data_IF_255227007309
#
_entry.id   IF_255227007309
#
_cell.length_a   1.000
_cell.length_b   1.000
_cell.length_c   1.000
_cell.angle_alpha   90.00
_cell.angle_beta   90.00
_cell.angle_gamma   90.00
#
_symmetry.space_group_name_H-M   'P 1'
#
loop_
_entity.id
_entity.type
_entity.pdbx_description
1 polymer ?
#
# COMPACT_ATOMS: atom_id res chain seq x y z
N UNK A 1 -31.57 15.46 -17.48
CA UNK A 1 -30.62 15.79 -16.72
C UNK A 1 -30.57 14.64 -15.39
N UNK A 2 -29.09 13.90 -15.66
CA UNK A 2 -28.38 13.17 -14.63
C UNK A 2 -27.73 13.36 -13.84
N UNK A 3 -27.77 13.21 -12.33
CA UNK A 3 -27.24 13.10 -11.28
C UNK A 3 -26.32 11.76 -10.93
N UNK A 4 -24.81 12.41 -11.09
CA UNK A 4 -24.04 11.08 -10.87
C UNK A 4 -23.56 11.02 -9.20
N UNK A 5 -24.30 9.84 -8.39
CA UNK A 5 -24.02 10.31 -7.06
C UNK A 5 -23.29 8.84 -7.06
N UNK A 6 -22.32 9.02 -6.09
CA UNK A 6 -21.41 8.00 -5.59
C UNK A 6 -21.04 8.22 -4.40
N UNK A 7 -20.81 6.98 -3.71
CA UNK A 7 -20.04 6.98 -2.42
C UNK A 7 -18.37 6.71 -2.09
N UNK A 8 -18.04 7.77 -1.53
CA UNK A 8 -16.23 7.62 -1.32
C UNK A 8 -16.43 7.52 -0.23
N UNK A 9 -15.81 6.20 0.36
CA UNK A 9 -15.75 5.57 1.55
C UNK A 9 -14.33 5.06 2.32
N UNK A 10 -13.17 6.54 2.12
CA UNK A 10 -11.67 6.41 2.47
C UNK A 10 -11.07 7.69 3.14
N UNK A 11 -12.35 8.32 3.40
CA UNK A 11 -11.95 9.33 4.35
C UNK A 11 -12.19 8.69 5.78
N UNK A 12 -11.46 7.76 6.38
CA UNK A 12 -11.57 7.80 7.93
C UNK A 12 -11.55 8.88 8.55
N UNK A 13 -12.24 9.14 8.92
CA UNK A 13 -12.89 10.42 9.75
C UNK A 13 -12.48 9.60 11.34
N UNK A 14 -11.75 10.24 12.19
CA UNK A 14 -10.75 10.04 13.28
C UNK A 14 -12.33 10.17 14.01
N UNK A 15 -12.85 9.21 14.96
CA UNK A 15 -14.10 9.30 16.00
C UNK A 15 -13.53 9.91 17.48
N UNK A 16 -14.70 11.08 17.71
CA UNK A 16 -14.11 11.54 18.76
C UNK A 16 -14.06 10.86 20.15
N UNK A 17 -12.45 10.77 20.86
CA UNK A 17 -11.89 9.83 21.23
C UNK A 17 -10.68 10.49 22.29
N UNK A 18 -10.62 10.09 23.28
CA UNK A 18 -9.00 10.16 24.38
C UNK A 18 -8.38 10.01 23.47
N UNK A 19 -6.87 11.09 23.66
CA UNK A 19 -6.21 11.37 23.13
C UNK A 19 -5.32 10.07 23.85
N UNK A 20 -5.48 9.81 25.24
CA UNK A 20 -4.49 9.04 25.24
C UNK A 20 -4.69 7.49 24.75
N UNK A 21 -6.01 6.88 24.51
CA UNK A 21 -6.31 5.82 24.11
C UNK A 21 -5.73 5.87 22.17
N UNK A 22 -5.82 6.67 21.68
CA UNK A 22 -5.52 7.12 20.37
C UNK A 22 -3.87 6.96 20.37
N UNK A 23 -3.20 7.30 21.54
CA UNK A 23 -1.42 7.15 21.92
C UNK A 23 -1.07 5.88 22.02
N UNK A 24 -2.36 4.91 22.79
CA UNK A 24 -1.76 3.22 22.85
C UNK A 24 -1.95 2.68 21.65
N UNK A 25 -3.31 3.02 21.01
CA UNK A 25 -3.01 2.63 19.62
C UNK A 25 -2.51 2.41 18.40
N UNK A 26 -1.61 3.83 18.56
CA UNK A 26 -0.71 4.46 17.82
C UNK A 26 0.60 3.62 17.57
N UNK A 27 0.85 3.12 19.39
CA UNK A 27 2.12 2.66 19.93
C UNK A 27 1.86 0.98 19.94
N UNK A 28 0.44 0.55 19.80
CA UNK A 28 0.25 -0.60 20.32
C UNK A 28 0.56 -1.12 21.51
N UNK A 29 0.42 -0.35 22.72
CA UNK A 29 0.49 -0.66 24.12
C UNK A 29 -0.81 -0.51 24.66
N UNK A 30 -0.25 -1.19 26.35
CA UNK A 30 -1.20 -0.79 26.82
C UNK A 30 -1.30 0.53 27.72
N UNK A 31 -2.43 0.67 28.41
CA UNK A 31 -2.64 1.68 29.59
C UNK A 31 -1.33 1.47 30.77
N UNK A 32 -1.32 0.38 31.21
CA UNK A 32 -0.63 -0.11 32.09
C UNK A 32 0.99 0.52 31.20
N UNK A 33 1.33 0.04 30.38
CA UNK A 33 2.46 0.60 29.35
C UNK A 33 3.29 2.14 29.88
N UNK A 34 2.19 2.61 28.92
CA UNK A 34 1.95 4.13 29.00
C UNK A 34 2.29 4.74 30.55
N UNK A 35 1.70 4.30 31.46
CA UNK A 35 1.99 4.54 32.55
C UNK A 35 3.15 4.44 33.65
N UNK A 36 3.64 3.75 33.09
CA UNK A 36 4.95 2.89 34.04
C UNK A 36 6.32 2.78 33.18
N UNK A 37 5.94 3.16 31.70
CA UNK A 37 7.45 3.49 31.04
C UNK A 37 7.31 4.66 30.54
N UNK A 38 8.51 5.30 30.14
CA UNK A 38 9.08 6.56 29.47
C UNK A 38 9.18 6.00 27.91
N UNK A 39 8.67 6.62 26.85
CA UNK A 39 8.73 6.21 26.01
C UNK A 39 9.86 6.43 24.97
N UNK A 40 10.14 5.41 23.81
CA UNK A 40 11.72 5.43 23.00
C UNK A 40 12.06 6.44 22.23
N UNK A 41 12.87 7.04 21.64
CA UNK A 41 12.97 7.91 20.77
C UNK A 41 12.41 7.58 19.26
N UNK A 42 12.49 6.36 19.29
CA UNK A 42 11.77 5.93 17.69
C UNK A 42 10.11 6.33 17.73
N UNK A 43 9.17 6.08 19.55
CA UNK A 43 7.74 6.28 19.49
C UNK A 43 7.50 7.24 19.69
N UNK A 44 8.63 8.09 20.14
CA UNK A 44 8.36 9.76 20.45
C UNK A 44 8.30 10.42 18.93
N UNK A 45 9.01 10.39 17.85
CA UNK A 45 9.54 10.34 16.56
C UNK A 45 7.95 10.09 15.32
N UNK A 46 7.35 8.33 16.38
CA UNK A 46 6.09 7.82 15.76
C UNK A 46 5.07 9.22 15.75
N UNK A 47 4.98 9.24 17.21
CA UNK A 47 3.88 9.68 17.47
C UNK A 47 3.46 11.12 17.03
N UNK A 48 4.97 11.83 16.88
CA UNK A 48 5.34 13.53 17.08
C UNK A 48 4.67 13.50 15.03
N UNK A 49 4.96 12.47 14.05
CA UNK A 49 4.27 12.47 12.97
C UNK A 49 3.25 11.98 12.91
N UNK A 50 2.51 11.33 13.56
CA UNK A 50 1.36 10.89 13.44
C UNK A 50 0.22 12.36 14.03
N UNK A 51 0.46 12.87 15.72
CA UNK A 51 -0.24 13.34 16.15
C UNK A 51 0.04 15.14 15.23
N UNK A 52 0.93 15.22 14.63
CA UNK A 52 0.86 16.94 14.28
C UNK A 52 0.05 17.07 13.46
N UNK A 53 -0.33 18.43 13.72
CA UNK A 53 -1.98 18.97 12.51
C UNK A 53 -3.66 18.46 13.31
N UNK A 54 -3.52 17.05 14.06
CA UNK A 54 -4.43 16.74 14.24
C UNK A 54 -5.19 18.18 15.83
N UNK A 55 -6.62 18.13 15.33
CA UNK A 55 -7.41 19.21 15.77
C UNK A 55 -7.99 18.46 17.16
N UNK A 56 -7.91 18.94 18.60
CA UNK A 56 -7.99 18.44 19.35
C UNK A 56 -8.78 19.52 20.26
N UNK A 57 -9.66 19.40 21.45
CA UNK A 57 -10.01 19.90 22.50
C UNK A 57 -9.63 19.47 23.65
N UNK A 58 -9.70 20.40 24.88
CA UNK A 58 -9.32 20.11 26.28
C UNK A 58 -10.57 20.02 27.05
N UNK A 59 -10.42 18.48 28.12
CA UNK A 59 -11.85 18.43 28.62
C UNK A 59 -11.85 18.55 30.12
N UNK A 60 -10.65 18.93 30.63
CA UNK A 60 -10.73 19.60 32.08
C UNK A 60 -11.53 20.96 32.62
N UNK A 61 -11.75 21.16 31.38
CA UNK A 61 -12.70 22.80 31.77
C UNK A 61 -14.09 22.62 31.22
N UNK A 62 -14.89 21.39 31.19
CA UNK A 62 -15.99 20.56 30.54
C UNK A 62 -16.01 20.85 29.01
N UNK A 63 -16.54 21.35 28.80
CA UNK A 63 -16.83 21.33 26.99
C UNK A 63 -16.76 22.67 26.35
N UNK A 64 -15.24 23.62 26.38
CA UNK A 64 -14.78 24.69 25.31
C UNK A 64 -15.34 24.36 23.96
N UNK A 65 -15.68 25.42 23.57
CA UNK A 65 -15.71 25.56 21.91
C UNK A 65 -14.27 25.68 21.50
N UNK A 66 -12.96 25.87 22.14
CA UNK A 66 -12.22 26.33 21.58
C UNK A 66 -11.20 25.05 21.30
N UNK A 67 -10.39 25.31 20.34
CA UNK A 67 -9.61 24.35 19.36
C UNK A 67 -8.51 24.22 19.45
N UNK A 68 -7.53 23.41 19.31
CA UNK A 68 -6.36 23.74 19.12
C UNK A 68 -5.81 22.52 18.03
N UNK A 69 -4.81 22.74 17.37
CA UNK A 69 -3.94 22.09 16.82
C UNK A 69 -2.17 21.63 17.32
N UNK A 70 -2.39 20.67 17.20
CA UNK A 70 -0.86 20.00 17.70
C UNK A 70 -0.06 20.14 17.07
N UNK A 71 0.76 21.26 17.10
CA UNK A 71 2.08 21.83 16.18
C UNK A 71 3.39 20.59 16.70
N UNK A 72 3.36 19.76 17.74
CA UNK A 72 4.21 19.08 17.81
C UNK A 72 4.26 18.47 19.24
N UNK A 73 5.47 17.69 19.80
CA UNK A 73 5.55 17.44 21.18
C UNK A 73 6.71 18.05 22.19
N UNK A 74 6.30 17.96 23.54
CA UNK A 74 7.36 18.63 24.11
C UNK A 74 8.42 17.57 24.55
N UNK A 75 9.90 17.85 24.39
CA UNK A 75 11.09 17.37 25.12
C UNK A 75 11.26 16.95 25.96
N UNK A 76 10.89 17.62 27.35
CA UNK A 76 10.48 17.38 28.83
C UNK A 76 9.35 16.09 28.81
N UNK A 77 8.94 15.41 29.88
CA UNK A 77 7.85 14.39 30.56
C UNK A 77 6.95 15.59 30.82
N UNK A 78 5.44 15.48 30.85
CA UNK A 78 4.70 15.74 31.70
C UNK A 78 5.37 16.15 33.66
N UNK A 79 5.80 15.47 33.90
CA UNK A 79 6.28 15.34 35.39
C UNK A 79 7.18 16.56 35.83
N UNK A 80 8.26 17.00 34.54
CA UNK A 80 9.25 17.77 34.67
C UNK A 80 8.97 19.16 34.26
N UNK A 81 7.93 19.23 33.30
CA UNK A 81 7.40 20.48 32.93
C UNK A 81 6.76 21.33 33.76
N UNK A 82 7.54 23.03 33.57
CA UNK A 82 7.42 23.99 34.78
C UNK A 82 6.83 25.03 33.42
N UNK A 83 5.65 25.98 34.19
CA UNK A 83 6.00 27.18 33.56
C UNK A 83 4.94 27.97 34.70
N UNK A 84 4.84 29.57 34.30
CA UNK A 84 4.62 30.74 35.34
C UNK A 84 3.21 30.18 35.15
N UNK A 85 2.30 30.14 36.54
CA UNK A 85 0.77 30.89 36.83
C UNK A 85 0.27 31.98 36.34
N UNK A 86 -0.54 31.90 36.48
CA UNK A 86 -1.54 33.67 36.68
C UNK A 86 -1.02 34.47 37.65
N UNK A 87 -0.29 33.95 38.76
CA UNK A 87 0.32 34.71 39.64
C UNK A 87 2.32 34.70 39.28
N UNK A 88 2.23 34.73 38.62
CA UNK A 88 3.92 34.18 38.08
C UNK A 88 4.72 33.36 38.43
N UNK A 89 4.23 32.41 39.87
CA UNK A 89 5.06 31.37 40.15
C UNK A 89 5.01 30.41 38.88
N UNK A 90 6.66 29.72 39.61
CA UNK A 90 6.68 28.35 38.33
C UNK A 90 6.46 27.32 39.60
N UNK A 91 5.75 26.65 38.22
CA UNK A 91 4.69 25.73 39.46
C UNK A 91 5.20 24.37 38.23
N UNK A 92 5.20 23.00 38.27
CA UNK A 92 4.66 22.36 37.89
C UNK A 92 3.42 21.80 37.17
N UNK A 93 3.19 20.95 36.37
CA UNK A 93 2.19 20.57 35.80
C UNK A 93 1.02 19.98 36.53
N UNK A 94 2.21 18.63 37.31
CA UNK A 94 1.34 17.62 37.68
C UNK A 94 0.92 18.15 39.35
N UNK A 95 1.70 19.37 39.65
CA UNK A 95 1.09 19.94 41.01
C UNK A 95 -0.07 21.06 40.78
N UNK A 96 -0.46 21.47 39.66
CA UNK A 96 -1.17 22.55 39.14
C UNK A 96 -2.66 22.18 38.78
N UNK A 97 -2.74 21.30 38.11
CA UNK A 97 -3.72 20.13 37.16
C UNK A 97 -4.70 19.88 38.58
N UNK A 98 -4.09 18.83 39.58
CA UNK A 98 -4.92 18.40 41.04
C UNK A 98 -5.59 19.67 41.30
N UNK A 99 -4.77 21.25 41.54
CA UNK A 99 -5.18 22.45 42.45
C UNK A 99 -5.90 23.16 42.15
N UNK A 100 -5.89 23.14 40.70
CA UNK A 100 -6.62 24.42 39.80
C UNK A 100 -7.70 23.82 39.15
N UNK A 101 -7.92 22.51 39.06
CA UNK A 101 -8.71 22.04 38.05
C UNK A 101 -9.35 20.98 38.44
N UNK A 102 -9.33 20.53 39.48
CA UNK A 102 -9.36 19.37 40.41
C UNK A 102 -9.29 17.44 39.28
N UNK A 103 -8.00 17.75 38.19
CA UNK A 103 -8.01 17.16 37.62
C UNK A 103 -6.27 16.04 38.00
N UNK A 104 -6.36 15.13 38.62
CA UNK A 104 -4.83 14.51 38.88
C UNK A 104 -4.21 13.93 37.38
N UNK A 105 -3.66 14.56 37.13
CA UNK A 105 -2.59 13.50 35.64
C UNK A 105 -2.13 12.53 36.21
N UNK A 106 -2.36 11.33 35.39
CA UNK A 106 -2.05 9.89 35.66
C UNK A 106 -0.74 9.27 34.30
N UNK A 107 -0.79 10.38 33.12
CA UNK A 107 0.33 9.99 32.17
C UNK A 107 1.08 10.66 31.88
N UNK A 108 2.26 11.00 33.55
CA UNK A 108 3.11 11.61 33.90
C UNK A 108 4.56 11.49 33.24
N UNK A 109 4.34 10.24 32.49
CA UNK A 109 5.75 9.68 31.72
C UNK A 109 5.58 10.14 30.46
N UNK A 110 4.04 10.53 29.86
CA UNK A 110 4.30 10.84 28.83
C UNK A 110 4.68 12.42 28.39
N UNK A 111 5.21 12.90 27.23
CA UNK A 111 5.31 14.36 26.82
C UNK A 111 3.94 14.92 26.57
N UNK A 112 4.46 16.12 26.70
CA UNK A 112 2.88 17.07 26.57
C UNK A 112 2.53 17.29 24.91
N UNK A 113 1.85 18.12 24.68
CA UNK A 113 1.70 18.22 23.30
C UNK A 113 1.95 19.61 23.47
N UNK A 114 2.42 20.14 21.83
CA UNK A 114 2.52 21.58 22.02
C UNK A 114 2.06 22.37 20.83
N UNK A 115 0.37 23.10 21.96
CA UNK A 115 -0.23 23.66 20.73
C UNK A 115 0.14 24.40 20.02
N UNK A 116 0.77 25.91 20.35
CA UNK A 116 1.23 27.32 20.22
C UNK A 116 2.21 26.97 20.79
N UNK A 117 3.06 27.85 20.74
CA UNK A 117 4.72 28.49 21.30
C UNK A 117 4.20 28.86 22.75
N UNK A 118 5.13 28.09 23.35
CA UNK A 118 5.20 28.12 24.72
C UNK A 118 3.64 27.82 25.91
N UNK A 119 2.58 27.36 24.54
CA UNK A 119 1.70 26.21 25.24
C UNK A 119 1.79 25.16 25.31
N UNK A 120 2.05 24.12 26.44
CA UNK A 120 2.14 22.70 26.76
C UNK A 120 0.55 22.36 27.24
N UNK A 121 0.52 20.87 26.70
CA UNK A 121 -1.13 20.53 26.79
C UNK A 121 -0.93 18.95 27.55
N UNK A 122 -1.25 18.48 29.32
CA UNK A 122 -0.72 17.69 29.03
C UNK A 122 -1.78 16.31 28.01
N UNK A 123 -1.62 14.89 27.74
CA UNK A 123 -2.13 14.21 27.09
C UNK A 123 -3.49 13.85 27.36
N UNK A 124 -3.42 13.77 28.93
CA UNK A 124 -4.43 13.07 29.56
C UNK A 124 -5.47 14.28 29.86
N UNK A 125 -5.11 15.21 29.32
CA UNK A 125 -6.32 16.21 29.15
C UNK A 125 -7.25 16.92 27.69
N UNK A 126 -6.97 15.53 27.02
CA UNK A 126 -7.14 16.23 25.54
C UNK A 126 -7.98 14.93 24.57
N UNK A 127 -8.84 15.69 24.03
CA UNK A 127 -9.50 14.99 22.99
C UNK A 127 -9.36 14.84 21.57
N UNK A 128 -9.25 14.03 20.91
CA UNK A 128 -9.73 14.40 19.24
C UNK A 128 -10.44 14.67 18.98
N UNK A 129 -10.67 15.58 17.73
CA UNK A 129 -12.08 16.13 17.29
C UNK A 129 -12.78 15.09 16.06
N UNK A 130 -14.29 14.72 16.53
CA UNK A 130 -14.03 14.10 15.29
C UNK A 130 -14.45 14.42 13.71
N UNK A 131 -14.54 13.71 12.62
CA UNK A 131 -14.35 14.03 11.65
C UNK A 131 -13.49 14.79 10.56
N UNK A 132 -12.30 14.41 11.53
CA UNK A 132 -11.29 15.14 10.56
C UNK A 132 -10.28 14.29 9.90
N UNK A 133 -9.99 14.44 8.74
CA UNK A 133 -9.61 13.12 7.42
C UNK A 133 -7.98 12.95 8.49
N UNK A 134 -7.64 11.34 8.59
CA UNK A 134 -6.82 11.31 8.80
C UNK A 134 -5.65 10.93 7.56
N UNK A 135 -4.83 11.63 7.49
CA UNK A 135 -3.95 12.28 6.66
C UNK A 135 -2.60 11.37 6.15
N UNK A 136 -2.24 10.55 7.48
CA UNK A 136 -1.73 9.30 7.66
C UNK A 136 -1.49 7.83 6.23
N UNK A 137 -0.43 7.29 5.83
CA UNK A 137 -0.53 6.59 4.64
C UNK A 137 -0.36 5.30 5.86
N UNK A 138 -1.75 3.97 5.67
CA UNK A 138 -1.41 3.50 7.02
C UNK A 138 -0.46 2.19 6.86
N UNK A 139 0.05 1.93 7.60
CA UNK A 139 1.48 0.72 7.50
C UNK A 139 0.29 -0.56 6.76
N UNK A 140 0.90 -1.08 6.08
CA UNK A 140 0.53 -2.00 4.89
C UNK A 140 -0.59 -3.28 5.44
N UNK A 141 -1.16 -3.42 6.61
CA UNK A 141 -1.89 -3.74 7.43
C UNK A 141 -3.13 -3.33 7.48
N UNK A 142 -2.98 -1.98 8.03
CA UNK A 142 -4.26 -0.81 7.72
C UNK A 142 -4.36 -0.98 6.46
N UNK A 143 -3.60 -0.42 5.26
CA UNK A 143 -4.16 -0.36 4.23
C UNK A 143 -5.04 -1.80 3.66
N UNK A 144 -4.43 -3.39 3.83
CA UNK A 144 -5.36 -4.38 3.92
C UNK A 144 -6.99 -4.24 4.52
N UNK A 145 -7.13 -3.50 5.69
CA UNK A 145 -8.23 -3.53 6.12
C UNK A 145 -9.44 -2.29 5.92
N UNK A 146 -8.49 -1.88 4.87
CA UNK A 146 -9.08 -0.44 4.31
C UNK A 146 -9.80 -0.86 3.07
N UNK A 147 -8.90 -1.92 2.80
CA UNK A 147 -9.60 -2.40 1.01
C UNK A 147 -10.75 -3.25 1.20
N UNK A 148 -10.11 -4.25 2.47
CA UNK A 148 -12.03 -4.87 3.08
C UNK A 148 -12.98 -4.35 2.84
N UNK A 149 -13.02 -3.19 3.81
CA UNK A 149 -13.81 -2.28 4.32
C UNK A 149 -14.90 -1.78 2.77
N UNK A 150 -13.57 -1.21 1.78
CA UNK A 150 -14.22 -0.44 0.38
C UNK A 150 -14.65 -1.15 -0.60
N UNK A 151 -14.34 -3.05 -0.37
CA UNK A 151 -14.75 -3.72 -1.58
C UNK A 151 -15.69 -4.47 -1.00
N UNK A 152 -16.84 -4.07 -1.19
CA UNK A 152 -18.29 -4.76 -1.07
C UNK A 152 -19.28 -4.03 -2.26
N UNK A 153 -19.31 -5.08 -3.98
CA UNK A 153 -19.97 -5.22 -5.15
C UNK A 153 -21.34 -4.91 -5.07
N UNK A 154 -22.12 -6.06 -4.63
CA UNK A 154 -23.59 -5.85 -4.37
C UNK A 154 -24.46 -5.13 -3.18
N UNK A 155 -23.26 -4.39 -2.20
CA UNK A 155 -23.89 -3.97 -1.40
C UNK A 155 -23.97 -2.91 -1.29
N UNK A 156 -22.90 -2.49 -2.10
CA UNK A 156 -22.73 -0.96 -3.21
C UNK A 156 -24.09 -0.27 -3.07
N UNK A 157 -24.40 -0.67 -3.88
CA UNK A 157 -25.90 -0.13 -4.81
C UNK A 157 -26.77 0.21 -3.78
N UNK A 158 -27.35 -0.99 -3.36
CA UNK A 158 -28.05 -0.47 -1.79
C UNK A 158 -27.80 0.40 -0.86
N UNK A 159 -26.39 0.41 -0.64
CA UNK A 159 -26.00 1.45 0.38
C UNK A 159 -26.19 2.72 -0.29
N UNK A 160 -25.73 3.46 -1.82
CA UNK A 160 -26.19 4.08 -2.76
C UNK A 160 -27.70 4.31 -2.59
N UNK A 161 -28.49 3.62 -2.53
CA UNK A 161 -29.94 4.11 -2.83
C UNK A 161 -30.68 4.52 -1.39
N UNK A 162 -30.63 3.69 -0.44
CA UNK A 162 -30.46 3.91 1.06
C UNK A 162 -30.19 5.43 1.62
N UNK A 163 -28.85 5.96 1.51
CA UNK A 163 -27.90 6.88 1.31
C UNK A 163 -29.02 7.80 0.35
N UNK A 164 -28.87 7.82 -0.65
CA UNK A 164 -29.64 9.03 -1.59
C UNK A 164 -30.95 9.09 -0.99
N UNK A 165 -32.16 7.92 -0.91
CA UNK A 165 -33.08 8.11 0.17
C UNK A 165 -32.54 9.33 0.81
N UNK A 166 -31.77 9.43 2.19
CA UNK A 166 -31.81 9.64 3.45
C UNK A 166 -31.35 11.04 2.66
N UNK A 167 -29.86 11.48 1.82
CA UNK A 167 -29.81 12.52 1.30
C UNK A 167 -31.27 13.47 0.99
N UNK A 168 -31.59 12.67 0.14
CA UNK A 168 -32.70 13.61 -1.12
C UNK A 168 -33.90 13.90 0.08
N UNK A 169 -34.17 13.55 1.15
CA UNK A 169 -35.05 14.13 2.31
C UNK A 169 -33.97 15.39 2.33
N UNK A 170 -33.14 15.78 2.79
CA UNK A 170 -32.74 16.66 3.19
C UNK A 170 -32.62 18.04 2.07
N UNK A 171 -32.30 17.12 0.74
CA UNK A 171 -32.53 18.06 -0.48
C UNK A 171 -33.58 17.94 -0.73
N UNK A 172 -34.79 17.89 -0.88
CA UNK A 172 -36.23 17.95 -0.59
C UNK A 172 -36.91 19.00 0.16
N UNK A 173 -36.13 19.90 0.08
CA UNK A 173 -36.07 21.40 0.92
C UNK A 173 -36.62 22.68 -0.26
N UNK A 174 -37.91 23.13 0.69
CA UNK A 174 -38.24 24.16 -0.20
C UNK A 174 -37.71 25.13 -1.86
N UNK A 175 -36.23 24.77 -0.84
CA UNK A 175 -35.17 25.58 -2.08
C UNK A 175 -35.55 24.87 -3.58
N UNK A 176 -35.45 23.82 -4.09
CA UNK A 176 -34.79 22.50 -5.10
C UNK A 176 -36.59 22.89 -5.70
N UNK A 177 -38.16 22.77 -4.40
CA UNK A 177 -38.96 23.21 -5.24
C UNK A 177 -39.24 24.79 -5.96
N UNK A 178 -39.13 25.32 -5.44
CA UNK A 178 -39.00 27.10 -5.38
C UNK A 178 -38.07 26.95 -7.38
N UNK A 179 -37.32 26.27 -7.36
CA UNK A 179 -36.54 25.80 -8.53
C UNK A 179 -37.08 25.10 -9.67
N UNK A 180 -38.50 24.70 -9.36
CA UNK A 180 -38.75 23.57 -10.18
C UNK A 180 -38.66 22.51 -10.57
N UNK A 181 -37.37 21.95 -9.77
CA UNK A 181 -37.31 20.96 -9.93
C UNK A 181 -37.65 19.62 -9.08
N UNK A 182 -37.56 18.54 -10.01
CA UNK A 182 -38.29 17.21 -8.91
C UNK A 182 -36.87 16.14 -9.31
N UNK A 183 -36.77 15.12 -8.49
CA UNK A 183 -35.41 14.34 -8.42
C UNK A 183 -35.93 13.01 -7.78
N UNK A 184 -35.91 12.03 -9.37
CA UNK A 184 -36.31 10.58 -8.74
C UNK A 184 -35.19 10.05 -7.94
N UNK A 185 -35.55 8.95 -6.95
CA UNK A 185 -34.86 8.85 -6.36
C UNK A 185 -34.57 7.04 -6.30
N UNK A 186 -34.83 6.66 -7.84
CA UNK A 186 -34.33 5.58 -8.08
C UNK A 186 -32.97 5.95 -9.33
N UNK A 187 -32.21 4.57 -9.61
CA UNK A 187 -30.94 4.55 -10.50
C UNK A 187 -31.44 4.27 -11.66
N UNK A 188 -31.25 5.31 -12.73
CA UNK A 188 -31.36 4.75 -14.07
C UNK A 188 -31.08 3.85 -14.49
N UNK A 189 -31.98 2.62 -15.13
CA UNK A 189 -32.09 1.95 -16.04
C UNK A 189 -31.64 2.10 -17.46
N UNK A 190 -30.65 1.57 -17.80
CA UNK A 190 -29.50 1.74 -18.95
C UNK A 190 -29.61 0.20 -19.75
N UNK A 191 -29.57 0.26 -20.89
CA UNK A 191 -29.51 -1.01 -21.47
C UNK A 191 -27.84 -1.39 -22.36
N UNK A 192 -27.05 -2.30 -21.46
CA UNK A 192 -25.92 -2.41 -21.52
C UNK A 192 -25.92 -3.59 -22.50
N UNK A 193 -24.77 -3.48 -23.22
CA UNK A 193 -24.05 -4.55 -23.97
C UNK A 193 -23.42 -5.59 -23.10
N UNK A 194 -23.58 -6.84 -23.59
CA UNK A 194 -22.26 -7.64 -23.16
C UNK A 194 -21.21 -7.81 -24.51
N UNK A 195 -20.16 -7.25 -24.58
CA UNK A 195 -19.10 -7.85 -25.88
C UNK A 195 -18.73 -9.20 -25.71
N UNK A 196 -18.94 -9.78 -26.87
CA UNK A 196 -17.78 -11.36 -26.88
C UNK A 196 -16.46 -11.56 -26.29
N UNK A 197 -16.57 -12.23 -25.40
CA UNK A 197 -14.50 -11.95 -25.12
C UNK A 197 -13.59 -12.58 -26.00
N UNK A 198 -12.62 -11.84 -25.91
CA UNK A 198 -11.65 -11.93 -27.62
C UNK A 198 -11.00 -13.60 -26.99
N UNK A 199 -10.39 -14.02 -28.06
CA UNK A 199 -9.44 -15.27 -28.14
C UNK A 199 -8.39 -14.84 -27.98
N UNK A 200 -7.62 -15.35 -27.20
CA UNK A 200 -6.00 -15.64 -26.91
C UNK A 200 -5.66 -16.81 -27.46
N UNK A 201 -4.40 -16.10 -28.24
CA UNK A 201 -3.67 -17.45 -28.82
C UNK A 201 -2.59 -17.27 -27.67
N UNK A 202 -2.15 -18.83 -27.83
CA UNK A 202 -0.71 -18.80 -27.20
C UNK A 202 0.03 -20.46 -27.97
N UNK A 203 1.25 -20.18 -27.75
CA UNK A 203 1.78 -21.17 -28.46
C UNK A 203 1.93 -23.07 -27.83
N UNK A 204 1.87 -23.81 -28.15
CA UNK A 204 1.64 -25.33 -27.48
C UNK A 204 2.78 -25.88 -28.13
N UNK A 205 4.13 -26.16 -27.86
CA UNK A 205 4.97 -27.18 -28.69
C UNK A 205 5.19 -26.85 -30.47
N UNK A 206 4.54 -25.18 -30.88
CA UNK A 206 4.79 -25.25 -32.02
C UNK A 206 3.34 -24.97 -32.79
N UNK A 207 2.63 -25.17 -32.28
CA UNK A 207 1.03 -25.28 -32.07
C UNK A 207 0.34 -24.34 -31.30
N UNK A 208 -0.04 -23.17 -32.23
CA UNK A 208 -1.45 -22.33 -31.81
C UNK A 208 -2.34 -23.00 -31.09
N UNK A 209 -2.41 -23.00 -30.21
CA UNK A 209 -3.37 -22.77 -28.58
C UNK A 209 -4.47 -21.62 -28.77
N UNK A 210 -5.49 -21.64 -28.65
CA UNK A 210 -6.68 -20.84 -28.27
C UNK A 210 -6.91 -20.95 -26.88
N UNK A 211 -7.46 -20.07 -26.05
CA UNK A 211 -7.98 -20.01 -24.86
C UNK A 211 -8.64 -19.01 -24.46
N UNK A 212 -9.77 -19.73 -24.47
CA UNK A 212 -11.32 -18.79 -24.73
C UNK A 212 -11.30 -18.35 -22.73
N UNK A 213 -11.30 -16.98 -23.09
CA UNK A 213 -11.36 -16.15 -21.79
C UNK A 213 -12.65 -16.10 -20.69
N UNK A 214 -12.84 -16.32 -19.81
CA UNK A 214 -13.99 -16.54 -19.10
C UNK A 214 -14.24 -15.04 -18.21
N UNK A 215 -15.17 -14.54 -18.31
CA UNK A 215 -15.38 -13.31 -17.17
C UNK A 215 -14.43 -12.15 -17.33
N UNK A 216 -13.88 -12.47 -18.66
CA UNK A 216 -12.70 -11.13 -18.46
C UNK A 216 -10.75 -12.09 -17.81
N UNK A 217 -11.20 -13.09 -17.02
CA UNK A 217 -10.06 -13.78 -16.57
C UNK A 217 -9.60 -15.23 -17.66
N UNK A 218 -8.69 -15.35 -17.84
CA UNK A 218 -7.73 -16.94 -18.39
C UNK A 218 -6.48 -17.02 -17.47
N UNK A 219 -6.09 -18.59 -17.15
CA UNK A 219 -4.96 -18.96 -16.48
C UNK A 219 -4.48 -19.32 -17.21
N UNK A 220 -2.75 -19.13 -17.15
CA UNK A 220 -2.05 -19.73 -17.66
C UNK A 220 -1.39 -21.37 -17.87
N UNK A 221 -2.32 -22.20 -17.22
CA UNK A 221 -1.98 -23.42 -16.51
C UNK A 221 -1.39 -23.90 -17.78
N UNK A 222 -0.63 -24.56 -18.05
CA UNK A 222 -0.23 -25.66 -18.95
C UNK A 222 -0.10 -25.03 -20.32
N UNK A 223 -0.19 -24.02 -20.90
CA UNK A 223 0.24 -23.07 -21.80
C UNK A 223 1.54 -22.90 -22.05
N UNK A 224 2.03 -22.80 -23.04
CA UNK A 224 3.76 -22.20 -23.74
C UNK A 224 3.57 -20.65 -23.85
N UNK A 225 4.25 -20.17 -24.16
CA UNK A 225 4.66 -18.32 -24.48
C UNK A 225 4.65 -18.27 -25.72
N UNK A 226 3.54 -17.52 -26.40
CA UNK A 226 3.93 -17.40 -27.61
C UNK A 226 5.06 -17.17 -28.27
N UNK A 227 6.18 -16.35 -27.87
CA UNK A 227 7.23 -16.54 -27.96
C UNK A 227 8.52 -16.07 -26.91
N UNK A 228 8.88 -17.29 -26.53
CA UNK A 228 9.89 -17.75 -25.54
C UNK A 228 11.43 -17.15 -25.83
N UNK A 229 11.61 -16.33 -24.88
CA UNK A 229 13.74 -16.21 -24.66
C UNK A 229 14.16 -17.11 -23.98
N UNK A 230 15.63 -17.74 -24.71
CA UNK A 230 15.62 -18.49 -23.79
C UNK A 230 16.95 -17.91 -23.00
N UNK A 231 16.75 -17.85 -21.37
CA UNK A 231 17.53 -17.64 -20.34
C UNK A 231 19.14 -18.41 -20.22
N UNK A 232 19.78 -17.64 -20.87
CA UNK A 232 21.39 -18.64 -21.05
C UNK A 232 22.41 -18.05 -19.52
N UNK A 233 22.28 -16.69 -19.69
CA UNK A 233 23.52 -15.88 -18.48
C UNK A 233 22.30 -15.30 -18.35
N UNK A 234 22.43 -15.77 -16.55
CA UNK A 234 21.94 -14.76 -15.53
C UNK A 234 21.98 -15.17 -14.13
N UNK A 235 21.98 -14.14 -13.04
CA UNK A 235 22.70 -14.58 -11.38
C UNK A 235 21.41 -14.53 -10.42
N UNK A 236 21.60 -14.94 -9.55
CA UNK A 236 19.99 -14.83 -8.04
C UNK A 236 21.15 -13.91 -7.26
N UNK A 237 20.80 -12.78 -6.53
CA UNK A 237 21.32 -12.53 -5.34
C UNK A 237 20.31 -11.79 -4.60
N UNK A 238 20.74 -12.46 -2.86
CA UNK A 238 19.75 -12.47 -1.98
C UNK A 238 20.29 -11.38 -1.24
N UNK A 239 19.38 -10.43 -0.85
CA UNK A 239 19.40 -9.08 -0.49
C UNK A 239 18.98 -9.57 1.16
N UNK A 240 18.32 -10.38 1.77
CA UNK A 240 18.20 -11.20 2.93
C UNK A 240 18.57 -11.64 3.44
N UNK A 241 18.98 -11.50 5.26
CA UNK A 241 19.46 -12.66 6.02
C UNK A 241 18.67 -14.05 5.82
N UNK A 242 20.39 -14.64 6.31
CA UNK A 242 20.01 -16.24 6.76
C UNK A 242 18.85 -16.79 7.43
N UNK A 243 18.72 -16.27 8.05
CA UNK A 243 17.14 -16.69 9.54
C UNK A 243 15.90 -17.62 7.86
N UNK A 244 15.84 -15.88 7.05
CA UNK A 244 14.14 -16.45 6.20
C UNK A 244 15.14 -17.36 5.21
N UNK A 245 16.34 -17.39 4.85
CA UNK A 245 16.51 -18.44 3.24
C UNK A 245 17.91 -19.00 3.61
N UNK A 246 17.63 -20.38 4.39
CA UNK A 246 17.82 -21.49 4.22
C UNK A 246 18.30 -21.45 2.72
N UNK A 247 19.84 -22.33 2.62
CA UNK A 247 20.43 -22.77 0.96
C UNK A 247 19.58 -23.74 0.41
N UNK A 248 19.08 -24.64 1.34
CA UNK A 248 18.06 -25.45 0.78
C UNK A 248 16.88 -25.21 0.42
N UNK A 249 16.32 -24.51 0.69
CA UNK A 249 15.03 -23.77 0.12
C UNK A 249 15.15 -23.19 -1.00
N UNK A 250 16.00 -22.26 -1.18
CA UNK A 250 16.98 -21.43 -2.03
C UNK A 250 16.92 -22.35 -2.92
N UNK A 251 17.74 -23.11 -3.41
CA UNK A 251 17.89 -24.60 -4.35
C UNK A 251 16.54 -25.00 -4.54
N UNK A 252 15.59 -25.82 -3.77
CA UNK A 252 14.31 -25.80 -4.13
C UNK A 252 13.27 -25.12 -4.97
N UNK A 253 13.43 -23.69 -4.36
CA UNK A 253 12.18 -23.01 -5.42
C UNK A 253 13.35 -22.43 -6.45
N UNK A 254 15.04 -22.87 -6.73
CA UNK A 254 15.17 -22.23 -7.89
C UNK A 254 15.19 -23.68 -9.46
N UNK A 255 15.29 -24.56 -9.12
CA UNK A 255 14.93 -26.17 -9.32
C UNK A 255 13.01 -25.93 -9.92
N UNK A 256 12.15 -25.34 -8.87
CA UNK A 256 10.55 -25.16 -9.45
C UNK A 256 10.65 -24.27 -10.15
N UNK A 257 11.38 -23.41 -9.40
CA UNK A 257 11.25 -21.83 -10.85
C UNK A 257 11.81 -22.09 -12.45
N UNK A 258 13.06 -23.02 -12.52
CA UNK A 258 13.88 -23.58 -13.47
C UNK A 258 12.98 -24.63 -14.40
N UNK A 259 12.08 -25.35 -13.50
CA UNK A 259 11.33 -26.18 -14.31
C UNK A 259 10.25 -25.54 -14.90
N UNK A 260 9.11 -24.50 -14.36
CA UNK A 260 8.31 -23.90 -14.92
C UNK A 260 8.68 -22.84 -15.70
N UNK A 261 10.11 -22.35 -16.12
CA UNK A 261 10.48 -21.48 -16.91
C UNK A 261 10.67 -22.84 -17.88
N UNK A 262 11.13 -23.64 -18.20
CA UNK A 262 11.02 -24.61 -18.92
C UNK A 262 9.59 -24.95 -19.48
N UNK A 263 8.46 -25.13 -18.64
CA UNK A 263 7.43 -26.34 -18.56
C UNK A 263 7.02 -24.54 -19.73
N UNK A 264 6.83 -23.64 -19.66
CA UNK A 264 5.88 -21.78 -20.48
C UNK A 264 6.96 -21.76 -21.18
N UNK A 265 8.07 -22.72 -21.77
CA UNK A 265 8.46 -22.37 -23.03
C UNK A 265 10.19 -21.28 -23.26
N UNK A 266 10.45 -21.04 -22.11
CA UNK A 266 11.92 -20.01 -22.02
C UNK A 266 12.78 -20.70 -22.25
N UNK A 267 12.89 -22.15 -21.93
CA UNK A 267 14.22 -22.65 -22.33
C UNK A 267 15.71 -22.40 -21.57
N UNK A 268 15.47 -22.74 -20.36
CA UNK A 268 16.32 -22.03 -19.19
C UNK A 268 17.79 -23.21 -19.45
N UNK A 269 18.63 -22.28 -20.07
CA UNK A 269 20.07 -23.44 -20.11
C UNK A 269 21.26 -23.83 -19.35
N UNK A 270 21.08 -22.66 -18.01
CA UNK A 270 22.41 -22.38 -17.14
C UNK A 270 21.47 -22.74 -15.69
N UNK A 271 21.99 -23.25 -15.05
CA UNK A 271 21.62 -22.97 -13.34
C UNK A 271 22.28 -21.60 -13.09
N UNK A 272 21.63 -20.54 -12.01
CA UNK A 272 22.26 -19.58 -12.29
C UNK A 272 23.66 -19.39 -10.62
N UNK A 273 24.24 -18.73 -10.97
CA UNK A 273 25.11 -18.54 -9.96
C UNK A 273 24.90 -17.51 -8.62
N UNK A 274 24.63 -18.19 -7.82
CA UNK A 274 23.70 -17.89 -6.33
C UNK A 274 24.78 -16.96 -5.22
N UNK A 275 24.42 -15.67 -4.94
CA UNK A 275 25.18 -14.74 -4.30
C UNK A 275 24.50 -13.95 -3.31
N UNK A 276 25.11 -14.04 -2.10
CA UNK A 276 24.54 -13.37 -0.56
C UNK A 276 25.22 -11.98 -0.86
N UNK A 277 24.40 -10.83 -0.68
CA UNK A 277 24.68 -10.09 -0.35
C UNK A 277 24.70 -9.13 0.87
N UNK A 278 24.75 -8.31 1.64
CA UNK A 278 24.36 -7.17 2.80
C UNK A 278 23.49 -6.34 2.05
N UNK A 279 22.09 -6.57 2.70
CA UNK A 279 20.73 -5.42 2.18
C UNK A 279 21.27 -4.35 2.81
N UNK A 280 22.04 -4.29 3.58
CA UNK A 280 22.22 -2.22 3.81
C UNK A 280 23.80 -2.07 3.77
N UNK A 281 24.26 -2.98 2.78
CA UNK A 281 25.77 -2.49 2.05
C UNK A 281 25.54 -1.81 0.70
N UNK A 282 25.79 -1.24 0.11
CA UNK A 282 26.49 -1.07 -1.17
C UNK A 282 25.40 -2.15 -2.33
N UNK A 283 24.80 -1.76 -2.61
CA UNK A 283 23.72 -2.08 -3.75
C UNK A 283 24.38 -1.75 -5.03
N UNK A 284 24.65 -0.91 -5.59
CA UNK A 284 25.42 -0.73 -6.57
C UNK A 284 26.69 -1.88 -6.62
N UNK A 285 27.48 -2.10 -5.76
CA UNK A 285 28.38 -2.90 -5.82
C UNK A 285 27.92 -4.34 -5.88
N UNK A 286 27.07 -4.79 -5.23
CA UNK A 286 26.18 -5.73 -5.00
C UNK A 286 26.06 -6.65 -6.55
N UNK A 287 25.33 -5.50 -7.03
CA UNK A 287 24.70 -5.78 -8.26
C UNK A 287 25.92 -5.52 -9.45
N UNK A 288 26.86 -5.03 -9.62
CA UNK A 288 27.74 -4.94 -10.17
C UNK A 288 28.53 -6.45 -10.22
N UNK A 289 28.67 -7.03 -9.13
CA UNK A 289 29.34 -8.29 -8.91
C UNK A 289 28.17 -9.26 -9.03
N UNK A 290 26.88 -8.80 -9.01
CA UNK A 290 26.03 -9.58 -9.23
C UNK A 290 26.17 -10.16 -11.53
N UNK A 291 26.23 -8.86 -11.81
CA UNK A 291 26.41 -8.79 -12.67
C UNK A 291 27.15 -9.51 -13.81
N UNK A 292 28.77 -9.20 -13.01
CA UNK A 292 29.62 -10.07 -13.34
C UNK A 292 29.75 -11.72 -13.38
N UNK A 293 29.12 -12.08 -12.11
CA UNK A 293 29.28 -13.56 -11.95
C UNK A 293 28.56 -14.24 -12.90
N UNK A 294 27.53 -13.61 -13.51
CA UNK A 294 26.83 -13.86 -14.82
C UNK A 294 27.32 -14.90 -15.47
N UNK A 295 28.29 -14.31 -16.01
CA UNK A 295 28.89 -14.26 -17.33
C UNK A 295 29.87 -16.06 -16.79
N UNK A 296 29.13 -16.98 -16.76
CA UNK A 296 29.63 -18.01 -16.53
C UNK A 296 29.89 -18.70 -18.27
N UNK A 297 29.50 -18.06 -19.27
CA UNK A 297 29.44 -18.47 -20.64
C UNK A 297 30.41 -16.57 -20.99
N UNK A 298 31.44 -15.88 -21.05
CA UNK A 298 31.81 -15.01 -21.57
C UNK A 298 31.60 -14.43 -22.52
N UNK A 299 30.77 -15.55 -23.76
CA UNK A 299 30.19 -14.96 -25.23
C UNK A 299 28.83 -14.33 -25.00
N UNK A 300 28.13 -14.41 -24.23
CA UNK A 300 26.87 -13.73 -24.05
C UNK A 300 26.84 -12.53 -22.68
N UNK A 301 26.69 -11.29 -23.09
CA UNK A 301 25.70 -10.84 -21.99
C UNK A 301 24.87 -11.43 -20.69
N UNK A 302 25.07 -10.99 -20.10
CA UNK A 302 24.00 -11.50 -19.09
C UNK A 302 22.45 -10.28 -19.26
N UNK A 303 21.84 -11.58 -19.15
CA UNK A 303 20.67 -11.03 -19.90
C UNK A 303 19.53 -10.93 -18.39
N UNK A 304 19.57 -11.29 -17.01
CA UNK A 304 18.78 -10.86 -16.26
C UNK A 304 19.46 -11.03 -14.45
N UNK A 305 19.31 -10.41 -13.59
CA UNK A 305 19.48 -10.44 -11.98
C UNK A 305 18.10 -10.77 -11.61
N UNK A 306 18.28 -11.98 -10.81
CA UNK A 306 17.05 -12.02 -10.09
C UNK A 306 17.42 -11.73 -8.59
N UNK A 307 16.28 -10.93 -7.93
CA UNK A 307 16.67 -9.86 -6.86
C UNK A 307 15.97 -10.76 -5.48
N UNK A 308 16.40 -11.50 -4.89
CA UNK A 308 15.64 -11.95 -3.55
C UNK A 308 15.81 -10.79 -2.38
N UNK A 309 14.00 -10.22 -2.17
CA UNK A 309 14.62 -8.85 -0.70
C UNK A 309 13.45 -9.23 0.13
N UNK A 310 13.74 -8.86 1.70
CA UNK A 310 12.80 -8.34 2.37
C UNK A 310 11.41 -7.86 1.73
N UNK A 311 10.37 -8.72 2.80
CA UNK A 311 9.16 -8.50 1.94
C UNK A 311 8.49 -7.16 2.39
N UNK A 312 8.94 -6.45 3.61
CA UNK A 312 8.72 -4.93 3.75
C UNK A 312 9.92 -4.18 3.45
N UNK A 313 10.54 -3.93 2.02
CA UNK A 313 11.46 -3.16 1.71
C UNK A 313 11.46 -2.23 0.88
N UNK A 314 10.47 -1.44 0.90
CA UNK A 314 10.06 -0.50 -0.63
C UNK A 314 11.42 0.38 -0.73
N UNK A 315 12.14 0.95 0.15
CA UNK A 315 13.75 1.42 -0.17
C UNK A 315 14.40 0.46 -1.38
N UNK A 316 14.97 -0.65 -0.62
CA UNK A 316 15.80 -1.28 -1.19
C UNK A 316 14.93 -1.80 -2.91
N UNK A 317 14.27 -1.93 -2.90
CA UNK A 317 12.93 -2.13 -3.99
C UNK A 317 13.90 -0.86 -5.17
N UNK A 318 13.69 0.37 -4.29
CA UNK A 318 13.96 1.16 -5.29
C UNK A 318 14.92 1.97 -5.58
N UNK A 319 16.46 1.63 -4.97
CA UNK A 319 17.70 1.34 -5.34
C UNK A 319 18.44 0.04 -5.93
N UNK A 320 17.99 -1.21 -5.92
CA UNK A 320 17.77 -1.90 -6.79
C UNK A 320 17.39 -1.57 -8.45
N UNK A 321 16.16 -1.16 -8.48
CA UNK A 321 15.72 -0.24 -9.79
C UNK A 321 16.38 0.65 -10.65
N UNK A 322 16.55 1.65 -9.16
CA UNK A 322 17.56 2.66 -9.90
C UNK A 322 18.81 2.97 -10.05
N UNK A 323 19.05 1.34 -9.59
CA UNK A 323 21.06 0.97 -10.30
C UNK A 323 20.63 -0.12 -11.45
N UNK A 324 19.37 -0.82 -11.82
CA UNK A 324 19.13 -1.56 -12.96
C UNK A 324 19.33 -0.98 -13.71
N UNK A 325 18.07 -0.06 -13.93
CA UNK A 325 18.00 0.66 -15.23
C UNK A 325 18.87 1.86 -15.36
N UNK A 326 19.72 2.31 -14.62
CA UNK A 326 20.30 3.68 -14.89
C UNK A 326 21.79 3.49 -15.29
N UNK A 327 21.99 2.59 -14.32
CA UNK A 327 23.74 2.29 -13.76
C UNK A 327 23.76 0.98 -14.60
N UNK A 328 23.33 -0.26 -14.58
CA UNK A 328 23.83 -1.38 -15.19
C UNK A 328 23.12 -1.58 -16.36
N UNK A 329 21.88 -1.16 -16.67
CA UNK A 329 21.53 -1.52 -17.76
C UNK A 329 20.97 -2.68 -17.77
N UNK A 330 20.92 -3.45 -17.24
CA UNK A 330 19.60 -4.96 -16.87
C UNK A 330 18.94 -4.87 -16.50
N UNK A 331 18.04 -6.11 -16.95
CA UNK A 331 17.03 -6.51 -16.58
C UNK A 331 16.66 -7.03 -15.15
N UNK A 332 15.96 -6.55 -14.23
CA UNK A 332 15.71 -7.39 -12.55
C UNK A 332 14.80 -7.78 -12.36
N UNK A 333 14.14 -8.92 -11.84
CA UNK A 333 13.28 -9.69 -11.15
C UNK A 333 13.52 -9.63 -9.54
N UNK A 334 12.44 -9.00 -9.37
CA UNK A 334 12.44 -8.76 -7.53
C UNK A 334 11.77 -10.08 -7.34
N UNK A 335 12.15 -10.55 -6.24
CA UNK A 335 10.92 -11.28 -5.64
C UNK A 335 11.23 -10.85 -3.73
N UNK A 336 9.86 -11.45 -3.14
CA UNK A 336 9.78 -11.46 -1.76
C UNK A 336 10.50 -12.61 -1.17
N UNK A 337 11.20 -12.84 -0.18
CA UNK A 337 11.57 -13.54 0.38
C UNK A 337 10.14 -14.64 1.10
N UNK A 338 9.27 -13.96 1.63
CA UNK A 338 7.97 -14.96 2.10
C UNK A 338 7.50 -15.50 0.61
N UNK A 339 7.91 -15.26 -0.59
CA UNK A 339 7.11 -16.46 -1.48
C UNK A 339 8.37 -17.20 -1.92
N UNK A 340 9.40 -16.62 -1.65
CA UNK A 340 10.86 -17.82 -1.91
C UNK A 340 10.46 -19.36 -0.93
N UNK A 341 10.07 -18.70 0.65
CA UNK A 341 10.71 -19.56 1.52
C UNK A 341 8.66 -20.34 1.69
N UNK A 342 7.86 -19.75 1.62
CA UNK A 342 6.53 -20.48 2.44
C UNK A 342 5.27 -20.27 1.52
N UNK A 343 5.46 -19.39 1.01
CA UNK A 343 4.01 -18.95 -0.29
C UNK A 343 4.39 -19.54 -1.82
N UNK A 344 5.58 -20.09 -2.49
CA UNK A 344 5.14 -20.19 -4.01
C UNK A 344 4.49 -21.59 -3.86
N UNK A 345 4.00 -21.57 -5.29
CA UNK A 345 3.39 -22.17 -6.19
C UNK A 345 2.79 -22.24 -7.19
N UNK A 346 2.71 -23.43 -8.17
CA UNK A 346 2.84 -23.21 -9.87
C UNK A 346 2.22 -21.83 -10.24
N UNK A 347 1.23 -21.31 -10.50
CA UNK A 347 0.64 -20.21 -10.20
C UNK A 347 1.40 -18.81 -9.96
N UNK A 348 2.24 -19.07 -9.16
CA UNK A 348 3.28 -17.82 -8.70
C UNK A 348 4.52 -18.14 -9.58
N UNK A 349 4.89 -19.17 -9.29
CA UNK A 349 6.48 -19.26 -10.52
C UNK A 349 5.62 -19.12 -12.48
N UNK A 350 4.41 -19.40 -12.57
CA UNK A 350 4.32 -18.77 -13.41
C UNK A 350 4.34 -17.60 -13.88
N UNK A 351 3.54 -16.61 -13.27
CA UNK A 351 3.40 -15.10 -13.23
C UNK A 351 4.97 -14.66 -12.96
N UNK A 352 5.23 -15.24 -12.39
CA UNK A 352 7.16 -14.58 -12.04
C UNK A 352 7.86 -14.94 -13.63
N UNK A 353 7.45 -16.13 -14.50
CA UNK A 353 8.41 -16.72 -15.63
C UNK A 353 7.38 -15.28 -16.74
N UNK A 354 6.24 -15.35 -16.55
CA UNK A 354 5.45 -14.60 -17.80
C UNK A 354 6.08 -13.24 -17.47
N UNK A 355 6.98 -12.71 -16.18
CA UNK A 355 7.31 -11.12 -16.23
C UNK A 355 8.94 -11.57 -16.54
N UNK A 356 9.65 -12.45 -16.28
CA UNK A 356 10.82 -13.11 -17.05
C UNK A 356 10.99 -12.79 -18.30
N UNK A 357 10.13 -13.44 -19.36
CA UNK A 357 9.83 -13.43 -20.63
C UNK A 357 9.73 -11.94 -21.15
N UNK A 358 8.71 -11.47 -20.93
CA UNK A 358 8.45 -10.30 -21.05
C UNK A 358 9.88 -8.79 -20.98
N UNK A 359 10.57 -9.25 -20.14
CA UNK A 359 11.65 -8.65 -19.92
C UNK A 359 12.73 -8.76 -20.97
N UNK A 360 12.54 -9.62 -20.90
CA UNK A 360 13.62 -11.02 -22.07
C UNK A 360 13.06 -10.32 -23.48
N UNK A 361 12.30 -9.69 -23.31
CA UNK A 361 11.73 -9.01 -25.11
C UNK A 361 10.79 -10.45 -25.44
N UNK A 362 10.48 -11.43 -25.12
CA UNK A 362 9.74 -12.35 -25.21
C UNK A 362 7.77 -12.47 -25.29
N UNK A 363 7.39 -12.66 -25.43
CA UNK A 363 5.70 -12.56 -26.06
C UNK A 363 4.78 -13.59 -25.24
N UNK A 364 4.08 -13.05 -24.47
CA UNK A 364 3.56 -14.06 -23.90
C UNK A 364 2.44 -15.04 -24.55
N UNK A 365 1.03 -13.53 -25.04
CA UNK A 365 0.49 -14.19 -25.84
C UNK A 365 -0.20 -13.38 -26.84
N UNK A 366 -1.03 -13.33 -27.75
CA UNK A 366 -1.78 -12.38 -29.10
C UNK A 366 -3.35 -12.79 -28.70
N UNK A 367 -3.67 -11.77 -29.15
CA UNK A 367 -5.22 -11.43 -29.81
C UNK A 367 -5.36 -12.41 -31.15
N UNK A 368 -6.09 -13.19 -31.53
CA UNK A 368 -6.77 -13.82 -32.51
C UNK A 368 -6.55 -13.53 -33.79
N UNK A 369 -6.32 -14.21 -35.03
CA UNK A 369 -6.46 -12.82 -36.37
C UNK A 369 -7.99 -12.66 -36.69
N UNK A 370 -8.73 -12.81 -36.51
CA UNK A 370 -10.07 -12.86 -36.60
C UNK A 370 -10.91 -11.36 -35.59
N UNK A 371 -10.30 -11.71 -34.31
CA UNK A 371 -10.17 -10.57 -33.44
C UNK A 371 -9.60 -8.85 -33.66
N UNK A 372 -8.38 -9.02 -34.07
CA UNK A 372 -7.23 -8.56 -34.54
C UNK A 372 -8.08 -7.27 -35.85
N UNK A 373 -8.74 -8.33 -36.91
CA UNK A 373 -9.11 -7.06 -38.36
C UNK A 373 -10.44 -6.48 -37.26
N UNK A 374 -11.40 -6.56 -36.51
CA UNK A 374 -12.19 -5.87 -35.65
C UNK A 374 -12.03 -4.70 -34.88
N UNK A 375 -10.20 -4.47 -35.09
CA UNK A 375 -10.21 -3.51 -34.60
C UNK A 375 -8.90 -2.13 -35.39
N UNK A 376 -8.58 -3.09 -36.39
CA UNK A 376 -8.05 -2.46 -37.76
C UNK A 376 -9.46 -1.71 -38.94
N UNK A 377 -10.41 -2.40 -38.73
CA UNK A 377 -11.54 -1.98 -39.74
C UNK A 377 -12.18 -0.60 -39.58
N UNK A 378 -12.30 -0.02 -38.12
CA UNK A 378 -13.30 0.81 -38.06
C UNK A 378 -12.29 1.91 -36.99
N UNK A 379 -11.76 3.17 -37.32
CA UNK A 379 -11.25 3.98 -36.46
C UNK A 379 -12.34 4.24 -35.33
N UNK A 380 -12.21 4.28 -34.08
CA UNK A 380 -13.22 4.58 -32.93
C UNK A 380 -13.03 5.92 -33.33
N UNK A 381 -14.89 6.14 -33.08
CA UNK A 381 -15.26 7.38 -33.29
C UNK A 381 -15.54 8.14 -32.39
N UNK A 382 -14.35 8.86 -31.92
CA UNK A 382 -14.51 10.06 -31.12
C UNK A 382 -16.07 10.75 -31.07
N UNK A 383 -16.92 10.16 -30.19
CA UNK A 383 -18.60 11.08 -29.83
C UNK A 383 -18.10 12.10 -28.91
N UNK A 384 -16.93 12.92 -29.50
CA UNK A 384 -17.17 14.56 -28.72
C UNK A 384 -16.73 15.28 -30.28
N UNK A 385 -17.47 16.35 -30.02
CA UNK A 385 -17.86 17.29 -31.26
C UNK A 385 -19.32 17.27 -32.32
N UNK A 386 -19.74 17.86 -32.07
CA UNK A 386 -21.64 18.13 -32.43
C UNK A 386 -22.32 17.57 -31.93
N UNK A 387 -23.45 18.34 -31.20
CA UNK A 387 -23.79 19.79 -31.45
C UNK A 387 -23.72 20.75 -30.23
#
# INVERSE_FOLDING_TARGET
>A
MVINVDFHDPNLKIPAESLINVVAKILNKTDEELLSKTLSEDEIKKLERTLTGLQIRIVHRGNPKTKYIIDGLSKELTKDIKFRDDKGFLVKAVDFFPREFQWPLRYTLLPCLIVKKKLFMPMDVCEVMPGQKWEFHPEDDSMLGMIKISTENQARFQHVESRVKNILKFFNTENIKELGMDIDNRMMTVNGRVLNPPIITCDEGGQQTEVQTEKGRWTFENQVVKIGKPLENWSLVILCGERHNRFDSIQEFLNQLCNMLNEIGLNVITVPEVMYANKQGNIEQALAIAYQKAHINKKISPQLIVCIMPTHSKQLYSEIKRVSDTVLGIPTQCITADKVTFKWNKQLLANIGLKINAKLGGHNWSLSKSDLSLITEVPVRNHYMED
#
